data_IF_616189306917
#
_entry.id   IF_616189306917
#
_cell.length_a   1.000
_cell.length_b   1.000
_cell.length_c   1.000
_cell.angle_alpha   90.00
_cell.angle_beta   90.00
_cell.angle_gamma   90.00
#
_symmetry.space_group_name_H-M   'P 1'
#
loop_
_entity.id
_entity.type
_entity.pdbx_description
1 polymer ?
#
# COMPACT_ATOMS: atom_id res chain seq x y z
N UNK A 1 4.00 15.09 5.76
CA UNK A 1 3.84 13.63 6.24
C UNK A 1 3.72 12.75 5.18
N UNK A 2 4.44 11.75 5.24
CA UNK A 2 4.86 10.40 4.29
C UNK A 2 3.90 9.86 4.46
N UNK A 3 3.44 9.06 3.10
CA UNK A 3 1.95 8.15 2.56
C UNK A 3 1.89 7.31 2.99
N UNK A 4 2.99 6.49 3.62
CA UNK A 4 2.81 5.54 4.96
C UNK A 4 2.23 5.55 6.18
N UNK A 5 1.53 6.95 6.22
CA UNK A 5 1.58 7.14 7.57
C UNK A 5 -0.56 7.36 7.34
N UNK A 6 -1.06 8.00 6.20
CA UNK A 6 -2.04 7.92 6.03
C UNK A 6 -2.85 6.68 5.57
N UNK A 7 -2.44 5.57 5.08
CA UNK A 7 -2.63 4.62 4.73
C UNK A 7 -2.83 3.23 6.20
N UNK A 8 -1.65 3.56 7.04
CA UNK A 8 -1.29 2.79 8.44
C UNK A 8 -2.43 3.34 9.09
N UNK A 9 -2.52 4.83 9.56
CA UNK A 9 -3.45 5.69 10.35
C UNK A 9 -5.27 4.72 9.77
N UNK A 10 -5.23 4.80 8.35
CA UNK A 10 -6.44 3.81 7.94
C UNK A 10 -7.08 2.45 8.40
N UNK A 11 -5.70 1.59 8.22
CA UNK A 11 -5.71 0.62 8.53
C UNK A 11 -6.03 0.30 10.55
N UNK A 12 -4.53 1.52 11.58
CA UNK A 12 -5.34 1.25 12.65
C UNK A 12 -6.56 1.24 13.56
N UNK A 13 -7.14 2.16 12.24
CA UNK A 13 -8.74 2.67 13.12
C UNK A 13 -9.23 1.37 13.37
N UNK A 14 -8.75 0.29 12.94
CA UNK A 14 -9.40 -1.29 12.80
C UNK A 14 -8.61 -1.67 14.59
N UNK A 15 -9.47 -2.99 15.36
CA UNK A 15 -9.00 -3.18 16.49
C UNK A 15 -7.90 -4.07 16.27
N UNK A 16 -8.25 -5.06 14.73
CA UNK A 16 -7.00 -5.51 14.55
C UNK A 16 -6.72 -5.49 13.07
N UNK A 17 -5.68 -6.35 12.84
CA UNK A 17 -5.54 -6.11 11.08
C UNK A 17 -6.66 -7.36 10.41
N UNK A 18 -6.76 -8.41 11.85
CA UNK A 18 -7.77 -9.62 11.53
C UNK A 18 -9.17 -9.03 11.54
N UNK A 19 -9.34 -8.23 12.09
CA UNK A 19 -10.87 -7.29 12.53
C UNK A 19 -10.94 -6.81 10.89
N UNK A 20 -10.35 -5.98 9.92
CA UNK A 20 -10.30 -5.44 8.89
C UNK A 20 -10.39 -6.56 8.02
N UNK A 21 -9.80 -7.76 7.91
CA UNK A 21 -9.74 -8.72 6.81
C UNK A 21 -11.06 -9.44 7.50
N UNK A 22 -11.45 -9.45 8.44
CA UNK A 22 -13.10 -10.08 8.14
C UNK A 22 -13.96 -9.28 7.65
N UNK A 23 -13.79 -8.67 7.86
CA UNK A 23 -15.05 -7.52 7.32
C UNK A 23 -14.64 -7.37 6.02
N UNK A 24 -13.67 -6.99 5.13
CA UNK A 24 -13.76 -6.59 3.77
C UNK A 24 -14.07 -7.92 3.02
N UNK A 25 -13.39 -9.19 3.77
CA UNK A 25 -14.05 -10.67 2.98
C UNK A 25 -15.04 -10.95 2.93
N UNK A 26 -16.10 -10.60 4.50
CA UNK A 26 -17.64 -10.09 4.85
C UNK A 26 -18.31 -9.26 3.09
N UNK A 27 -17.63 -8.47 2.81
CA UNK A 27 -18.09 -7.71 1.44
C UNK A 27 -17.64 -8.46 0.20
N UNK A 28 -16.60 -9.21 -0.36
CA UNK A 28 -16.78 -9.75 -0.94
C UNK A 28 -17.06 -11.09 -1.27
N UNK A 29 -17.10 -11.31 -3.04
CA UNK A 29 -17.45 -12.87 -3.27
C UNK A 29 -16.53 -13.93 -2.94
N UNK A 30 -16.83 -15.06 -3.20
CA UNK A 30 -15.96 -16.27 -2.35
C UNK A 30 -14.51 -16.57 -3.22
N UNK A 31 -14.39 -16.24 -4.67
CA UNK A 31 -13.70 -15.67 -5.32
C UNK A 31 -12.66 -14.58 -5.23
N UNK A 32 -13.00 -13.89 -4.70
CA UNK A 32 -12.41 -12.56 -4.46
C UNK A 32 -11.75 -12.08 -3.01
N UNK A 33 -11.99 -13.11 -1.97
CA UNK A 33 -11.48 -13.26 -0.57
C UNK A 33 -9.82 -13.02 -0.86
N UNK A 34 -9.42 -12.30 -0.01
CA UNK A 34 -8.32 -12.16 0.42
C UNK A 34 -7.84 -12.45 1.53
N UNK A 35 -6.28 -12.80 1.83
CA UNK A 35 -5.38 -12.82 3.24
C UNK A 35 -5.30 -12.23 4.08
N UNK A 36 -5.18 -12.59 5.48
CA UNK A 36 -4.75 -11.70 6.33
C UNK A 36 -2.77 -10.82 5.77
N UNK A 37 -2.35 -11.15 4.75
CA UNK A 37 -1.16 -11.11 4.19
C UNK A 37 -1.51 -10.15 3.13
N UNK A 38 -2.36 -9.85 2.46
CA UNK A 38 -2.74 -8.50 1.57
C UNK A 38 -2.67 -7.58 2.59
N UNK A 39 -3.55 -7.37 3.70
CA UNK A 39 -3.67 -6.26 5.13
C UNK A 39 -2.26 -5.75 5.36
N UNK A 40 -1.49 -7.07 5.90
CA UNK A 40 0.32 -6.97 5.95
C UNK A 40 0.96 -6.07 5.02
N UNK A 41 0.63 -6.72 3.62
CA UNK A 41 1.44 -5.65 2.13
C UNK A 41 0.66 -4.43 2.49
N UNK A 42 -0.56 -3.35 3.06
CA UNK A 42 -1.07 -2.56 3.07
C UNK A 42 -0.87 -1.90 3.88
N UNK A 43 -0.63 -2.37 4.67
CA UNK A 43 -0.14 -1.43 5.95
C UNK A 43 1.48 -1.53 5.63
N UNK A 44 2.72 -2.16 4.93
CA UNK A 44 3.80 -1.92 4.75
C UNK A 44 3.82 -1.16 3.87
N UNK A 45 3.54 -1.25 2.61
CA UNK A 45 3.59 -0.20 1.56
C UNK A 45 2.75 0.67 1.55
N UNK A 46 1.99 1.32 2.29
CA UNK A 46 1.27 2.29 2.56
C UNK A 46 0.14 2.74 0.89
N UNK A 47 -0.69 1.53 0.98
CA UNK A 47 -0.97 1.32 -0.21
C UNK A 47 -2.12 0.26 -0.44
N UNK A 48 -3.89 0.83 -0.59
CA UNK A 48 -4.16 -0.26 -0.58
C UNK A 48 -5.17 0.41 -2.19
N UNK A 49 -5.84 -0.98 -2.85
CA UNK A 49 -6.27 -1.36 -3.96
C UNK A 49 -7.45 -0.71 -4.38
N UNK A 50 -7.83 0.46 -4.86
CA UNK A 50 -9.28 0.86 -5.13
C UNK A 50 -10.59 -0.02 -5.20
N UNK A 51 -10.16 -1.05 -5.90
CA UNK A 51 -11.40 -2.43 -5.62
C UNK A 51 -12.06 -2.51 -4.04
N UNK A 52 -10.89 -2.55 -2.93
CA UNK A 52 -11.42 -3.04 -1.75
C UNK A 52 -12.47 -2.05 -0.96
N UNK A 53 -12.05 -0.38 -1.55
CA UNK A 53 -12.84 0.77 -1.31
C UNK A 53 -14.16 0.61 -0.32
N UNK A 54 -15.02 0.02 -1.17
CA UNK A 54 -16.71 -0.13 -1.26
C UNK A 54 -16.26 -1.21 0.22
N UNK A 55 -15.91 -2.26 0.36
CA UNK A 55 -15.68 -3.31 1.31
C UNK A 55 -15.25 -2.85 2.25
N UNK A 56 -14.43 -1.57 2.22
CA UNK A 56 -13.68 -1.29 3.66
C UNK A 56 -14.56 0.07 4.23
N UNK A 57 -15.42 0.48 3.16
CA UNK A 57 -16.09 1.55 3.92
C UNK A 57 -17.54 0.71 4.27
N UNK A 58 -18.00 -0.47 4.07
CA UNK A 58 -19.00 -1.08 4.38
C UNK A 58 -18.71 -1.94 6.06
N UNK A 59 -17.06 -1.87 6.20
CA UNK A 59 -17.15 -2.51 7.42
C UNK A 59 -16.83 -1.83 8.24
N UNK A 60 -16.38 -0.45 7.62
CA UNK A 60 -15.83 0.76 8.75
C UNK A 60 -17.42 1.50 9.29
N UNK A 61 -18.44 1.32 8.60
CA UNK A 61 -20.04 1.33 8.49
C UNK A 61 -20.65 0.23 9.81
N UNK A 62 -20.59 -0.52 9.34
CA UNK A 62 -20.95 -1.52 10.35
C UNK A 62 -20.11 -1.64 11.65
N UNK A 63 -18.70 -1.15 12.18
CA UNK A 63 -18.30 -1.15 13.22
C UNK A 63 -18.30 0.40 14.11
N UNK A 64 -19.02 1.35 13.30
CA UNK A 64 -18.93 2.94 13.28
C UNK A 64 -17.62 3.51 13.69
N UNK A 65 -16.68 3.11 12.52
CA UNK A 65 -15.80 3.82 12.43
C UNK A 65 -15.21 4.75 11.19
N UNK A 66 -15.41 5.93 11.79
CA UNK A 66 -15.27 7.37 10.95
C UNK A 66 -14.14 7.25 9.91
N UNK A 67 -14.70 6.55 8.60
CA UNK A 67 -13.90 6.86 7.36
C UNK A 67 -15.00 7.19 6.39
N UNK A 68 -14.28 8.10 5.75
CA UNK A 68 -15.01 8.95 4.10
C UNK A 68 -14.31 8.13 3.25
N UNK A 69 -14.83 8.57 2.08
CA UNK A 69 -14.26 7.95 0.45
C UNK A 69 -13.42 8.92 0.30
N UNK A 70 -12.63 9.99 0.94
CA UNK A 70 -12.31 11.39 0.65
C UNK A 70 -11.29 10.99 1.42
N UNK A 71 -11.04 10.35 2.46
CA UNK A 71 -10.02 9.62 2.95
C UNK A 71 -8.86 8.56 2.37
N UNK A 72 -9.69 7.62 2.02
CA UNK A 72 -9.40 6.45 0.85
C UNK A 72 -8.73 7.23 -0.01
N UNK A 73 -9.57 8.17 -0.70
CA UNK A 73 -8.84 9.00 -1.76
C UNK A 73 -7.66 9.64 -1.62
N UNK A 74 -7.88 10.35 -0.60
CA UNK A 74 -6.23 10.93 -0.22
C UNK A 74 -5.19 9.84 0.31
N UNK A 75 -5.22 8.52 0.71
CA UNK A 75 -4.59 7.87 1.20
C UNK A 75 -4.08 7.70 -0.32
N UNK A 76 -4.23 7.58 -1.59
CA UNK A 76 -3.89 6.96 -3.04
C UNK A 76 -3.11 8.30 -3.90
N UNK A 77 -4.06 8.96 -3.15
CA UNK A 77 -3.95 10.91 -4.49
C UNK A 77 -2.01 11.21 -3.63
N UNK A 78 -1.82 11.60 -3.10
CA UNK A 78 -0.54 11.54 -2.97
C UNK A 78 0.15 10.97 -3.98
N UNK A 79 0.48 11.23 -4.90
CA UNK A 79 1.77 10.65 -6.32
C UNK A 79 2.99 11.53 -5.04
N UNK A 80 4.19 10.54 -5.27
CA UNK A 80 5.60 10.68 -4.80
C UNK A 80 5.65 11.14 -6.44
N UNK A 81 5.83 12.56 -6.28
CA UNK A 81 6.54 13.18 -7.75
C UNK A 81 8.16 12.41 -7.32
N UNK A 82 8.00 11.59 -7.15
CA UNK A 82 9.72 11.00 -7.68
C UNK A 82 9.27 10.82 -9.30
N UNK A 83 9.38 12.18 -9.75
CA UNK A 83 10.03 12.01 -11.54
C UNK A 83 10.92 11.29 -11.04
N UNK A 84 11.19 10.04 -12.10
CA UNK A 84 12.42 9.34 -12.06
C UNK A 84 13.53 9.83 -11.66
N UNK A 85 14.28 9.47 -10.54
CA UNK A 85 15.75 9.75 -10.74
C UNK A 85 16.27 8.88 -11.94
N UNK A 86 16.14 9.54 -12.90
CA UNK A 86 16.95 9.42 -14.31
C UNK A 86 18.27 9.78 -13.83
N UNK A 87 18.98 8.49 -13.37
CA UNK A 87 20.33 8.28 -13.28
C UNK A 87 20.63 8.67 -14.61
N UNK A 88 21.08 9.99 -14.52
CA UNK A 88 21.95 10.89 -16.02
C UNK A 88 23.45 10.67 -15.91
N UNK A 89 23.54 9.63 -15.86
CA UNK A 89 25.38 9.31 -15.56
C UNK A 89 25.34 8.09 -16.23
N UNK A 90 25.14 8.28 -17.46
CA UNK A 90 25.54 7.27 -18.92
C UNK A 90 27.34 7.42 -18.33
N UNK A 91 27.94 6.88 -17.50
CA UNK A 91 29.43 5.76 -17.61
C UNK A 91 29.17 4.28 -17.87
N UNK A 92 29.75 3.73 -18.76
CA UNK A 92 30.43 1.93 -18.98
C UNK A 92 31.22 1.86 -17.83
N UNK A 93 30.51 1.07 -17.01
CA UNK A 93 31.87 0.69 -15.52
C UNK A 93 32.96 -0.28 -16.24
N UNK A 94 33.66 0.07 -17.01
CA UNK A 94 34.73 -0.52 -17.78
C UNK A 94 35.74 -0.91 -16.78
N UNK A 95 35.53 -2.18 -16.59
CA UNK A 95 36.29 -3.11 -15.63
C UNK A 95 37.73 -3.04 -15.52
N UNK A 96 38.99 -2.39 -15.07
CA UNK A 96 40.52 -2.45 -15.67
C UNK A 96 40.50 -3.53 -15.15
N UNK A 97 40.86 -4.68 -15.87
CA UNK A 97 41.90 -5.72 -16.00
C UNK A 97 43.16 -5.75 -15.65
N UNK A 98 43.70 -5.60 -14.68
CA UNK A 98 45.33 -5.45 -14.61
C UNK A 98 46.07 -7.02 -15.39
N UNK A 99 46.68 -6.25 -16.28
CA UNK A 99 47.62 -7.20 -17.05
C UNK A 99 48.84 -7.79 -16.06
N UNK A 100 48.81 -9.05 -15.31
CA UNK A 100 49.94 -9.36 -14.90
C UNK A 100 51.01 -10.26 -16.07
N UNK A 101 52.16 -9.45 -16.35
CA UNK A 101 53.34 -10.02 -16.99
C UNK A 101 54.34 -11.13 -16.18
N UNK A 102 53.97 -12.38 -17.12
CA UNK A 102 55.27 -13.22 -16.56
C UNK A 102 55.62 -13.83 -18.03
#
# INVERSE_FOLDING_TARGET
>A
MSKKHLTQAIIDKWPSRKALLDDVNESLSLSDQIEIVAIHRWHQRGSIDGKYDLAILAGASKRNIPLSWHDLMAARSIHDDRCGHAASDGQPRVKKTKKGAA
#
